data_IF_403539916928
#
_entry.id   IF_403539916928
#
_cell.length_a   1.000
_cell.length_b   1.000
_cell.length_c   1.000
_cell.angle_alpha   90.00
_cell.angle_beta   90.00
_cell.angle_gamma   90.00
#
_symmetry.space_group_name_H-M   'P 1'
#
loop_
_entity.id
_entity.type
_entity.pdbx_description
1 polymer ?
#
# COMPACT_ATOMS: atom_id res chain seq x y z
N UNK A 1 0.45 -15.40 -21.26
CA UNK A 1 -0.20 -17.21 -21.04
C UNK A 1 0.98 -17.63 -20.52
N UNK A 2 2.30 -17.54 -20.98
CA UNK A 2 3.40 -18.13 -20.75
C UNK A 2 3.69 -17.87 -19.50
N UNK A 3 3.99 -16.56 -19.20
CA UNK A 3 4.06 -16.47 -17.49
C UNK A 3 3.07 -17.03 -16.36
N UNK A 4 2.33 -17.20 -16.78
CA UNK A 4 0.58 -17.21 -15.53
C UNK A 4 1.17 -19.12 -15.79
N UNK A 5 1.89 -19.72 -16.84
CA UNK A 5 1.99 -21.00 -16.45
C UNK A 5 3.44 -21.27 -15.32
N UNK A 6 3.96 -20.22 -15.23
CA UNK A 6 5.22 -20.86 -14.61
C UNK A 6 5.69 -19.36 -13.86
N UNK A 7 4.40 -18.77 -13.18
CA UNK A 7 4.86 -17.32 -12.27
C UNK A 7 5.25 -18.30 -10.96
N UNK A 8 5.38 -19.66 -10.86
CA UNK A 8 6.11 -19.81 -9.58
C UNK A 8 7.47 -19.73 -9.47
N UNK A 9 8.06 -19.89 -10.68
CA UNK A 9 10.07 -19.68 -10.90
C UNK A 9 10.53 -18.09 -10.45
N UNK A 10 8.87 -17.14 -10.30
CA UNK A 10 9.68 -16.02 -9.55
C UNK A 10 10.69 -16.30 -8.47
N UNK A 11 10.26 -17.22 -7.67
CA UNK A 11 10.69 -17.92 -6.22
C UNK A 11 12.44 -17.98 -6.34
N UNK A 12 12.65 -18.38 -7.85
CA UNK A 12 14.06 -18.62 -7.71
C UNK A 12 14.70 -17.52 -8.07
N UNK A 13 14.39 -16.01 -8.67
CA UNK A 13 14.97 -15.16 -8.37
C UNK A 13 15.49 -14.04 -7.42
N UNK A 14 16.69 -13.50 -7.22
CA UNK A 14 16.81 -12.94 -5.77
C UNK A 14 15.85 -11.39 -5.86
N UNK A 15 16.09 -11.59 -4.23
CA UNK A 15 15.20 -10.19 -3.50
C UNK A 15 15.05 -9.29 -4.29
N UNK A 16 16.54 -8.56 -4.40
CA UNK A 16 17.51 -7.65 -5.07
C UNK A 16 16.46 -7.37 -6.27
N UNK A 17 16.59 -8.52 -6.90
CA UNK A 17 15.83 -8.23 -8.30
C UNK A 17 14.76 -8.25 -8.68
N UNK A 18 13.68 -8.54 -7.90
CA UNK A 18 12.35 -8.63 -7.54
C UNK A 18 11.89 -6.86 -6.93
N UNK A 19 13.06 -6.23 -5.87
CA UNK A 19 12.80 -5.07 -5.81
C UNK A 19 13.04 -4.34 -6.53
N UNK A 20 14.26 -4.39 -7.30
CA UNK A 20 14.55 -3.42 -8.51
C UNK A 20 13.51 -3.71 -9.47
N UNK A 21 13.17 -4.19 -10.24
CA UNK A 21 11.51 -4.28 -11.28
C UNK A 21 10.80 -3.61 -10.37
N UNK A 22 10.29 -3.81 -9.05
CA UNK A 22 9.00 -3.27 -8.92
C UNK A 22 9.33 -2.02 -8.15
N UNK A 23 10.25 -1.54 -8.38
CA UNK A 23 10.84 -0.06 -8.42
C UNK A 23 10.30 0.53 -9.78
N UNK A 24 10.98 -0.22 -10.71
CA UNK A 24 10.94 0.26 -12.26
C UNK A 24 8.95 0.65 -12.47
N UNK A 25 8.85 -0.51 -11.82
CA UNK A 25 7.25 -0.19 -12.22
C UNK A 25 6.25 0.69 -11.80
N UNK A 26 6.81 1.12 -10.62
CA UNK A 26 6.37 2.14 -9.21
C UNK A 26 6.78 3.81 -10.29
N UNK A 27 7.70 3.83 -10.57
CA UNK A 27 8.25 4.71 -11.23
C UNK A 27 7.90 5.02 -12.76
N UNK A 28 6.91 4.43 -13.00
CA UNK A 28 6.86 4.49 -15.01
C UNK A 28 5.45 5.39 -14.74
N UNK A 29 4.82 6.08 -16.14
CA UNK A 29 3.82 6.87 -15.84
C UNK A 29 2.33 5.77 -15.90
N UNK A 30 2.82 4.28 -15.98
CA UNK A 30 1.38 4.02 -15.69
C UNK A 30 1.82 2.70 -14.68
N UNK A 31 1.96 3.05 -13.23
CA UNK A 31 2.55 1.67 -13.01
C UNK A 31 1.25 0.61 -12.21
N UNK A 32 -0.39 1.80 -12.28
CA UNK A 32 -1.18 0.42 -12.48
C UNK A 32 -1.12 -0.80 -13.27
N UNK A 33 -1.23 -0.88 -14.61
CA UNK A 33 -1.59 -1.48 -15.90
C UNK A 33 0.31 -2.56 -15.04
N UNK A 34 0.85 -2.21 -14.66
CA UNK A 34 1.84 -3.12 -13.99
C UNK A 34 1.79 -3.54 -13.11
N UNK A 35 1.03 -3.46 -12.13
CA UNK A 35 0.54 -4.11 -10.90
C UNK A 35 -0.40 -5.13 -11.30
N UNK A 36 -1.44 -4.55 -11.86
CA UNK A 36 -2.42 -5.05 -12.34
C UNK A 36 -2.17 -6.25 -13.09
N UNK A 37 -0.87 -6.53 -13.99
CA UNK A 37 -0.34 -7.94 -14.54
C UNK A 37 0.69 -8.36 -13.49
N UNK A 38 1.09 -7.91 -12.22
CA UNK A 38 1.06 -8.71 -11.27
C UNK A 38 0.10 -9.43 -10.68
N UNK A 39 -0.36 -8.89 -10.22
CA UNK A 39 -1.97 -9.31 -9.75
C UNK A 39 -2.58 -10.32 -10.75
N UNK A 40 -3.10 -10.35 -12.18
CA UNK A 40 -3.16 -11.00 -12.93
C UNK A 40 -2.55 -12.49 -13.33
N UNK A 41 -1.41 -12.16 -13.35
CA UNK A 41 -0.29 -13.67 -13.45
C UNK A 41 -0.17 -13.91 -12.38
N UNK A 42 -0.71 -13.83 -10.80
CA UNK A 42 0.04 -14.52 -9.87
C UNK A 42 0.94 -14.19 -8.99
N UNK A 43 1.74 -13.38 -9.72
CA UNK A 43 3.49 -13.41 -9.42
C UNK A 43 2.93 -12.16 -7.97
N UNK A 44 1.77 -11.15 -7.73
CA UNK A 44 1.70 -10.07 -7.00
C UNK A 44 1.38 -10.94 -5.45
N UNK A 45 0.67 -12.17 -5.56
CA UNK A 45 0.78 -13.25 -3.84
C UNK A 45 1.91 -13.74 -3.70
N UNK A 46 3.09 -13.98 -4.79
CA UNK A 46 4.72 -14.90 -4.03
C UNK A 46 5.19 -13.35 -3.52
N UNK A 47 5.15 -12.24 -4.52
CA UNK A 47 6.17 -11.20 -4.49
C UNK A 47 5.50 -10.26 -2.78
N UNK A 48 4.58 -9.57 -2.97
CA UNK A 48 3.58 -8.79 -1.54
C UNK A 48 2.40 -9.91 -1.61
N UNK A 49 2.59 -11.09 -0.66
CA UNK A 49 1.58 -11.30 -0.74
C UNK A 49 0.15 -10.46 0.46
N UNK A 50 0.67 -9.43 1.44
CA UNK A 50 -0.10 -8.47 2.15
C UNK A 50 -0.99 -8.00 1.29
N UNK A 51 -0.58 -6.94 -0.03
CA UNK A 51 -1.01 -6.68 -1.40
C UNK A 51 -1.71 -7.14 -1.48
N UNK A 52 -1.45 -8.50 -2.21
CA UNK A 52 -2.57 -9.52 -2.73
C UNK A 52 -3.49 -9.61 -1.75
N UNK A 53 -3.35 -9.48 -0.56
CA UNK A 53 -4.91 -9.79 0.28
C UNK A 53 -6.04 -8.96 0.53
N UNK A 54 -5.61 -7.57 -0.17
CA UNK A 54 -6.38 -6.22 -0.47
C UNK A 54 -7.72 -6.84 -1.56
N UNK A 55 -6.89 -7.65 -2.85
CA UNK A 55 -8.02 -7.66 -3.80
C UNK A 55 -8.75 -8.35 -3.45
N UNK A 56 -9.83 -8.34 -3.80
CA UNK A 56 -11.53 -8.42 -3.77
C UNK A 56 -11.32 -8.06 -2.40
N UNK A 57 -10.92 -7.55 -1.29
CA UNK A 57 -10.79 -7.30 -0.08
C UNK A 57 -12.27 -5.92 -0.06
N UNK A 58 -13.27 -5.96 0.05
CA UNK A 58 -14.60 -5.09 0.24
C UNK A 58 -15.32 -5.86 1.15
N UNK A 59 -14.88 -4.96 2.62
CA UNK A 59 -15.96 -5.32 3.69
C UNK A 59 -17.23 -4.80 3.56
N UNK A 60 -18.02 -5.90 3.91
CA UNK A 60 -19.36 -6.03 3.96
C UNK A 60 -19.90 -4.74 4.86
N UNK A 61 -20.03 -3.93 4.20
CA UNK A 61 -20.21 -2.64 5.22
C UNK A 61 -21.67 -1.42 3.91
N UNK A 62 -22.55 -1.05 4.97
CA UNK A 62 -23.08 -0.15 4.55
C UNK A 62 -22.71 0.85 3.54
N UNK A 63 -21.25 1.28 4.01
CA UNK A 63 -20.51 2.52 3.78
C UNK A 63 -19.26 2.40 2.72
N UNK A 64 -19.03 1.25 3.05
CA UNK A 64 -17.96 0.79 1.91
C UNK A 64 -17.75 -0.41 0.91
N UNK A 65 -18.61 -0.10 -0.25
CA UNK A 65 -18.89 -0.82 -1.12
C UNK A 65 -17.58 -1.23 -2.33
N UNK A 66 -16.14 -0.62 -1.88
CA UNK A 66 -15.47 -0.32 -2.75
C UNK A 66 -14.22 -1.52 -2.45
N UNK A 67 -13.40 -1.92 -3.31
CA UNK A 67 -11.88 -3.02 -3.43
C UNK A 67 -11.08 -2.13 -2.67
N UNK A 68 -10.19 -2.20 -1.66
CA UNK A 68 -9.15 -1.93 -1.18
C UNK A 68 -7.86 -1.60 -2.27
N UNK A 69 -8.10 -2.68 -2.96
CA UNK A 69 -6.92 -3.07 -3.75
C UNK A 69 -6.90 -1.60 -5.29
N UNK A 70 -8.34 -2.24 -5.54
CA UNK A 70 -8.61 -0.77 -6.69
C UNK A 70 -8.35 0.99 -6.10
N UNK A 71 -9.08 0.62 -4.57
CA UNK A 71 -8.52 2.14 -4.31
C UNK A 71 -6.88 2.56 -4.41
N UNK A 72 -6.20 1.69 -4.01
CA UNK A 72 -4.66 2.01 -4.25
C UNK A 72 -4.26 1.75 -5.39
N UNK A 73 -4.28 0.75 -5.87
CA UNK A 73 -4.19 1.38 -7.52
C UNK A 73 -5.02 3.01 -8.17
N UNK A 74 -6.28 3.36 -7.57
CA UNK A 74 -6.61 4.79 -7.69
C UNK A 74 -5.80 5.71 -6.77
N UNK A 75 -5.55 5.36 -5.46
CA UNK A 75 -3.90 6.16 -5.25
C UNK A 75 -3.13 6.36 -5.69
N UNK A 76 -2.38 5.69 -5.84
CA UNK A 76 -1.29 5.31 -7.33
C UNK A 76 -1.37 6.26 -8.81
N UNK A 77 -2.34 6.04 -9.01
CA UNK A 77 -2.32 6.71 -10.55
C UNK A 77 -2.36 8.40 -10.31
N UNK A 78 -3.12 8.31 -8.94
CA UNK A 78 -3.29 10.66 -8.62
C UNK A 78 -2.36 10.71 -8.00
N UNK A 79 -1.03 10.17 -7.76
CA UNK A 79 0.08 10.79 -6.83
C UNK A 79 0.90 11.05 -8.36
N UNK A 80 0.66 12.34 -8.27
CA UNK A 80 1.81 13.37 -9.46
C UNK A 80 3.03 13.33 -9.72
N UNK A 81 3.74 12.64 -8.73
CA UNK A 81 5.37 12.25 -8.88
C UNK A 81 5.52 10.83 -8.89
N UNK A 82 6.64 10.77 -9.88
CA UNK A 82 7.57 9.41 -9.40
C UNK A 82 8.27 9.38 -9.22
N UNK A 83 7.88 9.64 -7.84
CA UNK A 83 9.12 10.17 -6.73
C UNK A 83 8.76 8.50 -6.11
N UNK A 84 9.65 7.49 -6.24
CA UNK A 84 9.89 6.17 -5.36
C UNK A 84 9.08 6.10 -3.79
N UNK A 85 9.18 6.96 -3.20
CA UNK A 85 8.87 6.84 -1.34
C UNK A 85 7.40 7.23 -1.80
N UNK A 86 6.76 7.97 -2.67
CA UNK A 86 5.54 8.85 -2.69
C UNK A 86 4.73 7.64 -3.44
N UNK A 87 5.38 6.76 -4.46
CA UNK A 87 4.70 5.92 -4.95
C UNK A 87 4.01 4.37 -4.27
N UNK A 88 5.39 4.17 -3.35
CA UNK A 88 5.78 2.83 -2.09
C UNK A 88 4.69 3.09 -0.76
N UNK A 89 4.48 4.42 -0.70
CA UNK A 89 3.62 4.56 0.70
C UNK A 89 2.04 4.51 -0.13
N UNK A 90 2.38 5.30 -1.29
CA UNK A 90 0.91 4.74 -1.59
C UNK A 90 0.42 3.29 -1.70
N UNK A 91 1.18 2.46 -2.77
CA UNK A 91 1.08 1.14 -2.47
C UNK A 91 0.61 0.35 -0.88
N UNK A 92 1.22 1.15 0.03
CA UNK A 92 1.58 0.43 1.10
C UNK A 92 0.47 1.24 1.90
N UNK A 93 -0.25 2.46 1.99
CA UNK A 93 -1.39 3.12 2.98
C UNK A 93 -2.00 2.61 4.00
N UNK A 94 -2.77 1.91 3.01
CA UNK A 94 -4.18 0.91 3.06
C UNK A 94 -3.73 -0.69 3.69
N UNK A 95 -2.80 -1.19 3.41
CA UNK A 95 -2.26 -2.24 3.92
C UNK A 95 -3.03 -2.45 5.68
N UNK A 96 -2.90 -1.99 6.67
CA UNK A 96 -3.22 -2.04 7.98
C UNK A 96 -5.03 -2.20 8.36
N UNK A 97 -5.53 -1.57 6.96
CA UNK A 97 -7.66 -1.69 7.01
C UNK A 97 -7.49 -3.60 7.09
N UNK A 98 -6.68 -4.50 6.79
CA UNK A 98 -7.25 -5.96 6.93
C UNK A 98 -7.30 -6.10 8.18
N UNK A 99 -6.44 -5.58 8.97
CA UNK A 99 -6.38 -6.10 11.04
C UNK A 99 -7.17 -5.01 11.90
N UNK A 100 -7.88 -4.29 11.05
CA UNK A 100 -8.09 -2.84 12.02
C UNK A 100 -10.00 -2.79 11.93
N UNK A 101 -10.36 -3.63 10.94
CA UNK A 101 -11.51 -3.58 10.74
C UNK A 101 -12.83 -3.58 11.80
N UNK A 102 -13.65 -2.74 12.14
CA UNK A 102 -14.63 -2.90 12.79
C UNK A 102 -16.10 -2.30 12.29
N UNK A 103 -17.05 -2.94 12.61
CA UNK A 103 -18.35 -2.99 12.47
C UNK A 103 -19.63 -2.49 13.43
N UNK A 104 -19.81 -1.02 13.41
CA UNK A 104 -20.90 -0.62 14.14
C UNK A 104 -22.38 -1.18 14.22
N UNK A 105 -23.18 -1.64 15.11
CA UNK A 105 -24.59 -2.04 14.99
C UNK A 105 -25.41 -1.76 13.86
N UNK A 106 -25.60 -0.40 13.19
CA UNK A 106 -26.40 0.06 11.84
C UNK A 106 -25.23 -0.34 10.33
N UNK A 107 -24.45 -1.25 10.93
CA UNK A 107 -23.57 -2.17 9.55
C UNK A 107 -22.86 -1.28 8.75
N UNK A 108 -22.31 0.21 9.60
CA UNK A 108 -21.17 1.21 9.48
C UNK A 108 -19.74 0.25 9.32
N UNK A 109 -19.05 -0.13 8.62
CA UNK A 109 -17.68 0.26 8.83
C UNK A 109 -16.73 1.03 9.23
N UNK A 110 -15.48 0.80 9.74
CA UNK A 110 -14.28 1.96 9.99
C UNK A 110 -13.11 0.87 10.63
N UNK A 111 -12.15 1.76 10.57
CA UNK A 111 -10.43 1.39 10.49
C UNK A 111 -10.11 1.83 11.33
N UNK A 112 -9.99 1.97 12.50
CA UNK A 112 -9.37 2.71 13.57
C UNK A 112 -7.97 2.32 14.00
N UNK A 113 -7.30 3.59 13.42
CA UNK A 113 -5.31 3.32 13.63
C UNK A 113 -5.12 2.17 12.51
N UNK A 114 -5.83 1.80 11.35
CA UNK A 114 -5.17 1.76 9.47
C UNK A 114 -3.42 2.17 9.43
N UNK A 115 -3.38 3.75 9.82
CA UNK A 115 -2.36 4.42 9.33
C UNK A 115 -1.26 3.52 10.42
N UNK A 116 -1.58 3.28 12.04
CA UNK A 116 -0.45 3.18 12.39
C UNK A 116 -0.19 1.83 11.96
N UNK A 117 -0.93 1.15 12.34
CA UNK A 117 -0.85 -0.63 11.96
C UNK A 117 -0.50 -0.66 10.37
N UNK A 118 -0.84 -0.09 9.38
CA UNK A 118 0.05 -0.19 8.36
C UNK A 118 1.15 0.01 8.18
N UNK A 119 1.79 1.07 8.98
CA UNK A 119 3.28 1.56 9.48
C UNK A 119 4.35 0.44 9.88
N UNK A 120 3.18 0.06 10.68
CA UNK A 120 4.13 -1.18 11.47
C UNK A 120 4.14 -2.43 10.22
N UNK A 121 3.04 -2.76 9.88
CA UNK A 121 3.21 -3.79 8.33
C UNK A 121 4.30 -3.79 7.83
N UNK A 122 4.32 -2.43 7.11
CA UNK A 122 5.25 -2.23 6.08
C UNK A 122 6.50 -2.14 6.18
N UNK A 123 7.31 -1.97 7.14
CA UNK A 123 8.52 -2.05 7.58
C UNK A 123 8.91 -3.68 7.75
N UNK A 124 8.74 -4.81 8.20
CA UNK A 124 9.16 -5.95 7.46
C UNK A 124 8.53 -6.49 6.49
N UNK A 125 7.70 -5.60 5.76
CA UNK A 125 7.56 -6.33 4.16
C UNK A 125 8.77 -5.26 3.02
N UNK A 126 9.16 -4.11 3.19
CA UNK A 126 10.31 -3.34 3.14
C UNK A 126 11.69 -3.91 3.09
N UNK A 127 12.01 -4.25 4.51
CA UNK A 127 13.63 -4.89 4.92
C UNK A 127 13.39 -6.61 4.39
N UNK A 128 12.62 -6.68 4.12
CA UNK A 128 12.00 -8.02 3.12
C UNK A 128 12.58 -8.51 1.69
N UNK A 129 11.99 -6.89 1.48
CA UNK A 129 12.48 -6.65 0.01
C UNK A 129 13.73 -6.13 0.19
N UNK A 130 14.72 -6.38 1.22
CA UNK A 130 15.91 -5.62 0.91
C UNK A 130 16.20 -3.90 1.04
N UNK A 131 14.95 -3.51 1.30
CA UNK A 131 14.94 -1.84 0.87
C UNK A 131 16.44 -1.39 2.00
N UNK A 132 16.89 0.10 1.84
CA UNK A 132 17.87 0.66 3.06
C UNK A 132 16.56 1.03 4.17
N UNK A 133 17.13 1.40 5.28
CA UNK A 133 16.93 1.84 6.39
C UNK A 133 15.99 3.05 6.24
N UNK A 134 16.49 4.13 5.47
CA UNK A 134 16.16 5.65 4.78
C UNK A 134 15.16 5.48 4.35
N UNK A 135 14.83 4.35 3.36
CA UNK A 135 13.76 3.95 2.26
C UNK A 135 12.52 3.66 3.52
N UNK A 136 12.44 2.60 4.70
CA UNK A 136 11.75 1.87 5.30
C UNK A 136 11.17 3.11 6.22
N UNK A 137 12.03 4.06 6.98
CA UNK A 137 11.79 4.61 7.48
C UNK A 137 10.54 5.91 7.25
N UNK A 138 11.17 6.81 5.75
CA UNK A 138 10.38 7.73 5.12
C UNK A 138 9.16 7.09 4.62
N UNK A 139 9.14 5.80 4.33
CA UNK A 139 7.49 5.27 3.35
C UNK A 139 6.75 5.29 5.09
N UNK A 140 7.48 4.48 5.86
CA UNK A 140 6.29 4.12 7.23
C UNK A 140 6.16 5.47 7.68
N UNK A 141 6.42 6.47 7.95
CA UNK A 141 6.32 7.57 8.34
C UNK A 141 4.97 8.70 7.55
N UNK A 142 5.14 8.73 6.23
CA UNK A 142 4.23 8.98 5.10
C UNK A 142 3.13 7.96 5.51
N UNK A 143 3.38 6.88 5.40
CA UNK A 143 1.92 5.79 5.70
C UNK A 143 1.14 6.16 7.25
N UNK A 144 2.40 6.49 8.38
CA UNK A 144 1.66 6.73 9.74
C UNK A 144 0.53 7.94 9.92
N UNK A 145 1.18 8.92 9.14
CA UNK A 145 1.08 10.31 8.89
C UNK A 145 -0.30 10.63 7.67
N UNK A 146 -0.94 9.89 6.58
CA UNK A 146 -1.49 9.85 5.43
C UNK A 146 -2.99 10.53 6.00
N UNK A 147 -3.52 9.97 6.83
CA UNK A 147 -4.88 10.40 7.54
C UNK A 147 -5.01 11.98 7.49
N UNK A 148 -3.79 12.38 8.10
CA UNK A 148 -3.83 14.27 8.74
C UNK A 148 -3.41 15.02 7.13
N UNK A 149 -3.28 14.37 5.94
CA UNK A 149 -3.17 15.01 4.82
C UNK A 149 -4.81 14.65 4.09
N UNK A 150 -5.67 13.61 4.50
CA UNK A 150 -7.22 13.45 3.78
C UNK A 150 -8.08 15.17 3.58
N UNK A 151 -7.94 15.08 2.57
CA UNK A 151 -8.71 16.62 2.46
C UNK A 151 -10.43 16.71 3.10
N UNK A 152 -10.75 15.60 3.10
CA UNK A 152 -11.89 15.25 4.68
C UNK A 152 -11.83 15.41 5.42
N UNK A 153 -10.91 15.29 5.93
CA UNK A 153 -10.17 15.31 7.35
C UNK A 153 -9.70 16.42 7.67
N UNK A 154 -10.41 17.68 8.46
CA UNK A 154 -9.99 18.97 9.29
C UNK A 154 -8.67 18.21 10.20
N UNK A 155 -7.45 18.40 10.25
CA UNK A 155 -6.50 17.87 11.20
C UNK A 155 -6.52 19.31 12.46
N UNK A 156 -6.81 18.96 13.27
CA UNK A 156 -6.53 19.95 14.66
C UNK A 156 -4.67 20.42 14.77
N UNK A 157 -4.95 21.72 15.26
CA UNK A 157 -3.53 22.69 15.56
C UNK A 157 -2.77 21.96 15.95
N UNK A 158 -3.13 21.08 17.15
CA UNK A 158 -2.05 19.76 17.69
C UNK A 158 -1.58 18.70 16.10
N UNK A 159 -2.43 18.07 15.69
CA UNK A 159 -2.00 17.31 14.49
C UNK A 159 -1.15 18.14 13.38
N UNK A 160 -1.53 19.14 13.80
CA UNK A 160 -0.30 20.14 12.24
C UNK A 160 1.19 20.41 12.81
N UNK A 161 0.85 20.91 14.31
CA UNK A 161 2.17 20.99 14.84
C UNK A 161 2.71 19.80 15.03
N UNK A 162 2.07 18.85 15.29
CA UNK A 162 3.04 17.11 15.39
C UNK A 162 3.70 17.07 13.83
N UNK A 163 2.95 17.24 12.80
CA UNK A 163 3.19 17.03 11.69
C UNK A 163 4.61 18.19 11.17
N UNK A 164 4.49 19.10 11.64
CA UNK A 164 5.48 20.22 10.91
C UNK A 164 6.38 19.74 11.53
N UNK A 165 6.47 19.53 13.12
CA UNK A 165 7.87 19.18 13.74
C UNK A 165 8.64 17.70 13.42
N UNK A 166 7.98 17.00 12.62
CA UNK A 166 8.50 15.72 11.69
C UNK A 166 9.31 16.30 10.19
N UNK A 167 8.63 16.71 9.73
CA UNK A 167 9.23 17.48 8.63
C UNK A 167 10.82 18.26 8.49
#
# INVERSE_FOLDING_TARGET
>A
LAIKANYELIKNISVERIRDELCKILITNNPCEGLSLLMGTGILGIILPEINSLVGYTPLCNNHNRDVFNHTLNVIKNTSSNDLILRLSALFHDVGKLNTLKQLPNGHCYFPGHAKEGAIICKPILSRLKFDNDTIDRVSKIIYDHLVLDVNYMPTDGEIKRLLRRV
#
